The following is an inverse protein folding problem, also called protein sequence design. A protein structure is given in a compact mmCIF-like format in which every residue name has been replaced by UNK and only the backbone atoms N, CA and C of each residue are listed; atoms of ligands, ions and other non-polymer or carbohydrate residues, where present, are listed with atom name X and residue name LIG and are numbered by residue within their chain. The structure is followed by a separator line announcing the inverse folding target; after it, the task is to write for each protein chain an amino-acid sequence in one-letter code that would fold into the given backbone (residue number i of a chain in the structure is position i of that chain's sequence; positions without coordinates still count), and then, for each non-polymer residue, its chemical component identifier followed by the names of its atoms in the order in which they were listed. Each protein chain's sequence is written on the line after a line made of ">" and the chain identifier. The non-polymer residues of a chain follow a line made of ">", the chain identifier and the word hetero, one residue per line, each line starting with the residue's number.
data_IF_205612174928
#
_entry.id   IF_205612174928
#
_cell.length_a   1.000
_cell.length_b   1.000
_cell.length_c   1.000
_cell.angle_alpha   90.00
_cell.angle_beta   90.00
_cell.angle_gamma   90.00
#
_symmetry.space_group_name_H-M   'P 1'
#
loop_
_entity.id
_entity.type
_entity.pdbx_description
1 polymer ?
#
# COMPACT_ATOMS: atom_id res chain seq x y z
N UNK A 1 9.96 -2.44 -2.98
CA UNK A 1 9.62 -1.37 -3.54
C UNK A 1 8.26 -0.83 -2.67
N UNK A 2 7.56 -0.41 -3.49
CA UNK A 2 5.90 0.52 -2.98
C UNK A 2 5.08 -0.07 -1.97
N UNK A 3 5.09 -1.25 -2.15
CA UNK A 3 4.35 -2.59 -0.88
C UNK A 3 5.38 -2.50 0.15
N UNK A 4 6.41 -2.32 0.29
CA UNK A 4 7.54 -1.94 1.37
C UNK A 4 8.02 -0.99 2.08
N UNK A 5 7.41 -0.47 2.39
CA UNK A 5 7.28 0.69 3.76
C UNK A 5 7.31 2.02 2.77
N UNK A 6 7.05 3.08 3.42
CA UNK A 6 6.93 4.28 3.06
C UNK A 6 7.52 5.43 4.42
N UNK A 7 7.81 6.60 4.61
CA UNK A 7 8.37 7.19 5.94
C UNK A 7 7.55 7.33 6.41
N UNK A 8 6.54 7.87 6.36
CA UNK A 8 5.22 7.45 7.55
C UNK A 8 4.63 6.09 7.90
N UNK A 9 4.85 4.88 6.84
CA UNK A 9 4.66 3.49 7.45
C UNK A 9 5.52 2.95 7.35
N UNK A 10 6.92 2.73 8.00
CA UNK A 10 8.10 2.37 7.70
C UNK A 10 8.12 0.46 7.85
N UNK A 11 7.30 0.04 8.61
CA UNK A 11 6.82 -1.39 8.05
C UNK A 11 6.98 -2.20 7.21
N UNK A 12 7.98 -2.47 6.70
CA UNK A 12 7.70 -3.25 5.14
C UNK A 12 6.32 -4.41 4.78
N UNK A 13 5.49 -4.32 5.45
CA UNK A 13 4.29 -5.30 5.35
C UNK A 13 3.33 -4.76 6.25
N UNK A 14 3.43 -3.28 6.70
CA UNK A 14 2.42 -2.16 7.45
C UNK A 14 0.89 -2.24 6.78
N UNK A 15 1.09 -2.03 5.10
CA UNK A 15 0.03 -2.28 4.20
C UNK A 15 -0.90 -3.54 3.81
N UNK A 16 0.11 -4.31 4.12
CA UNK A 16 -0.44 -5.55 3.24
C UNK A 16 -1.22 -6.28 4.92
N UNK A 17 -0.65 -6.44 5.89
CA UNK A 17 -1.05 -6.76 7.26
C UNK A 17 -2.45 -6.03 7.72
N UNK A 18 -2.36 -4.54 7.40
CA UNK A 18 -3.78 -3.74 7.62
C UNK A 18 -4.69 -4.37 6.96
N UNK A 19 -4.63 -4.57 5.70
CA UNK A 19 -5.77 -4.97 4.92
C UNK A 19 -5.98 -6.30 5.35
N UNK A 20 -5.17 -7.07 5.60
CA UNK A 20 -6.09 -8.78 6.09
C UNK A 20 -6.71 -8.70 7.38
N UNK A 21 -6.43 -7.62 8.09
CA UNK A 21 -6.88 -7.40 9.43
C UNK A 21 -8.09 -7.10 9.11
N UNK A 22 -8.32 -5.71 8.43
CA UNK A 22 -9.93 -5.67 7.92
C UNK A 22 -10.32 -5.84 7.34
N UNK A 23 -10.27 -6.83 6.53
CA UNK A 23 -10.99 -7.75 5.24
C UNK A 23 -11.25 -7.14 3.96
N UNK A 24 -9.68 -6.79 3.41
CA UNK A 24 -9.25 -5.98 2.47
C UNK A 24 -8.35 -6.66 1.90
N UNK A 25 -8.19 -6.55 0.37
CA UNK A 25 -6.60 -7.37 -0.49
C UNK A 25 -6.67 -5.92 -1.57
N UNK A 26 -4.95 -6.17 -2.09
CA UNK A 26 -4.65 -5.50 -2.52
C UNK A 26 -3.91 -5.88 -3.82
N UNK A 27 -3.86 -5.17 -5.13
CA UNK A 27 -3.12 -5.98 -5.87
C UNK A 27 -2.58 -4.91 -6.66
N UNK A 28 -1.71 -5.05 -7.77
CA UNK A 28 -1.14 -4.06 -8.70
C UNK A 28 -0.91 -4.50 -10.01
N UNK A 29 -0.76 -4.12 -11.18
CA UNK A 29 -0.41 -4.11 -12.73
C UNK A 29 0.03 -3.27 -12.99
N UNK A 30 1.32 -3.44 -14.03
CA UNK A 30 2.03 -2.24 -14.55
C UNK A 30 1.78 -3.00 -16.37
N UNK A 31 1.27 -2.51 -16.94
CA UNK A 31 0.47 -2.38 -19.09
C UNK A 31 2.12 -1.59 -19.06
N UNK A 32 2.05 -1.65 -21.00
CA UNK A 32 3.22 -0.80 -21.28
C UNK A 32 3.09 0.98 -21.43
N UNK A 33 1.83 1.65 -20.33
CA UNK A 33 1.78 2.64 -20.78
C UNK A 33 0.97 3.28 -19.57
N UNK A 34 1.08 2.59 -18.36
CA UNK A 34 0.25 2.92 -16.93
C UNK A 34 0.78 1.69 -15.94
N UNK A 35 0.46 2.53 -15.06
CA UNK A 35 0.74 1.01 -13.56
C UNK A 35 -0.83 1.16 -12.87
N UNK A 36 -1.46 0.38 -12.45
CA UNK A 36 -2.77 0.44 -11.56
C UNK A 36 -2.34 -0.35 -10.25
N UNK A 37 -2.75 0.33 -9.33
CA UNK A 37 -2.86 -0.47 -7.99
C UNK A 37 -3.77 0.27 -7.70
N UNK A 38 -4.17 -0.85 -6.42
CA UNK A 38 -5.92 -0.94 -6.42
C UNK A 38 -6.22 -1.46 -4.76
N UNK A 39 -6.96 -1.57 -3.85
CA UNK A 39 -7.52 -2.13 -2.74
C UNK A 39 -8.79 -2.08 -2.24
N UNK A 40 -9.11 -2.72 -1.54
CA UNK A 40 -10.45 -3.16 -1.07
C UNK A 40 -10.30 -3.15 0.57
N UNK A 41 -11.43 -2.60 1.03
CA UNK A 41 -11.27 -2.56 2.51
C UNK A 41 -12.72 -2.50 3.24
N UNK A 42 -13.06 -3.01 4.53
CA UNK A 42 -14.51 -2.34 5.16
C UNK A 42 -14.61 -0.97 5.04
N UNK A 43 -16.17 -0.17 4.99
CA UNK A 43 -15.81 0.86 4.40
C UNK A 43 -15.26 1.66 5.83
N UNK A 44 -16.03 1.23 7.35
CA UNK A 44 -15.41 2.06 8.41
C UNK A 44 -13.52 2.11 8.42
N UNK A 45 -12.61 1.43 7.75
CA UNK A 45 -11.52 1.55 7.63
C UNK A 45 -10.71 1.85 6.82
N UNK A 46 -11.43 2.89 5.45
CA UNK A 46 -11.08 3.57 4.46
C UNK A 46 -10.04 4.44 4.85
N UNK A 47 -10.55 5.31 5.58
CA UNK A 47 -9.68 6.46 5.85
C UNK A 47 -8.56 5.83 6.40
N UNK A 48 -8.00 5.28 7.19
CA UNK A 48 -6.60 5.02 7.09
C UNK A 48 -6.38 3.93 6.09
N UNK A 49 -6.63 2.39 5.60
CA UNK A 49 -6.09 2.24 4.45
C UNK A 49 -5.71 3.28 3.15
N UNK A 50 -6.86 4.53 2.82
CA UNK A 50 -5.88 5.13 1.78
C UNK A 50 -4.95 5.80 2.41
N UNK A 51 -4.94 6.66 3.60
CA UNK A 51 -3.14 6.94 4.18
C UNK A 51 -2.24 6.08 3.84
N UNK A 52 -2.35 5.05 4.13
CA UNK A 52 -0.97 4.07 3.91
C UNK A 52 -1.14 3.69 2.48
N UNK A 53 -1.84 3.84 1.76
CA UNK A 53 -1.92 3.58 0.46
C UNK A 53 -1.46 5.13 -0.67
N UNK A 54 -2.01 6.23 -0.19
CA UNK A 54 -1.32 7.49 -0.35
C UNK A 54 0.54 7.94 -0.51
N UNK A 55 0.48 6.99 0.41
CA UNK A 55 2.28 7.38 0.79
C UNK A 55 3.14 6.72 -0.26
N UNK A 56 2.53 5.51 -0.97
CA UNK A 56 3.39 5.00 -2.13
C UNK A 56 3.82 6.22 -3.11
N UNK A 57 2.78 7.14 -3.11
CA UNK A 57 3.08 7.70 -4.25
C UNK A 57 3.58 9.59 -3.43
N UNK A 58 3.84 9.45 -2.43
CA UNK A 58 4.65 10.52 -1.68
C UNK A 58 5.68 10.56 -1.47
N UNK A 59 6.47 9.13 -0.64
CA UNK A 59 7.40 9.16 0.32
C UNK A 59 7.82 7.80 0.12
N UNK A 60 7.92 6.99 -0.69
CA UNK A 60 8.29 5.24 -0.69
C UNK A 60 10.14 5.06 -0.41
N UNK A 61 10.19 4.27 0.61
CA UNK A 61 11.50 3.94 0.99
C UNK A 61 12.92 3.73 0.36
N UNK A 62 11.96 2.38 -1.03
CA UNK A 62 13.14 1.98 -1.68
C UNK A 62 14.13 1.06 -0.98
N UNK A 63 14.29 0.79 0.04
CA UNK A 63 15.34 -0.13 1.05
C UNK A 63 15.92 -0.85 -0.12
N UNK A 64 17.32 -1.25 0.06
CA UNK A 64 18.17 -1.64 -0.25
C UNK A 64 17.71 -3.66 -0.35
N UNK A 65 17.14 -3.70 0.51
CA UNK A 65 16.56 -5.46 0.96
C UNK A 65 15.23 -5.78 0.36
N UNK A 66 14.55 -4.80 -0.26
CA UNK A 66 13.00 -4.93 -0.74
C UNK A 66 12.92 -4.87 -2.54
#
# INVERSE_FOLDING_TARGET
>A
MLFMGTEKYPEENEYNKFLSEHGGSSNASTSSDHTTYYFDVLPQHLGKALDIFAQFFVSPLFTESA
#
